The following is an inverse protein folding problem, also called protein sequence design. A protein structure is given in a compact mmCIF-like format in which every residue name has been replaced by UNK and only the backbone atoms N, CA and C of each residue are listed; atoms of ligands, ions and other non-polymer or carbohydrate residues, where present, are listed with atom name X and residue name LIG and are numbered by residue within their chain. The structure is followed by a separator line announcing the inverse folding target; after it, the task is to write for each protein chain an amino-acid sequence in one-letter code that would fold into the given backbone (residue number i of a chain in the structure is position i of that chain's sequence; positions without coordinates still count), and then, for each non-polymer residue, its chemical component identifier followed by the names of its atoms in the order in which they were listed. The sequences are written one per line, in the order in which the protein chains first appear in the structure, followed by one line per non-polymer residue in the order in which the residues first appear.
data_IF_500881101811
#
_entry.id   IF_500881101811
#
_cell.length_a   1.000
_cell.length_b   1.000
_cell.length_c   1.000
_cell.angle_alpha   90.00
_cell.angle_beta   90.00
_cell.angle_gamma   90.00
#
_symmetry.space_group_name_H-M   'P 1'
#
loop_
_entity.id
_entity.type
_entity.pdbx_description
1 polymer ?
#
# COMPACT_ATOMS: atom_id res chain seq x y z
N UNK A 1 0.15 8.08 10.69
CA UNK A 1 -0.74 7.19 10.46
C UNK A 1 -1.32 7.69 9.12
N UNK A 2 -1.73 6.16 8.39
CA UNK A 2 -1.81 6.54 6.72
C UNK A 2 -2.97 7.77 6.23
N UNK A 3 -4.21 7.70 6.91
CA UNK A 3 -5.34 8.35 6.86
C UNK A 3 -4.95 9.87 6.58
N UNK A 4 -4.22 10.20 7.39
CA UNK A 4 -3.52 11.58 7.87
C UNK A 4 -2.41 11.87 6.41
N UNK A 5 -1.87 10.77 5.50
CA UNK A 5 -1.33 10.99 4.12
C UNK A 5 -1.87 11.65 3.24
N UNK A 6 -3.67 11.59 3.38
CA UNK A 6 -4.06 12.15 2.56
C UNK A 6 -4.53 13.77 3.15
N UNK A 7 -4.18 14.92 1.27
CA UNK A 7 -4.41 15.94 1.74
C UNK A 7 -6.32 15.89 1.57
N UNK A 8 -6.43 17.60 1.99
CA UNK A 8 -7.77 17.63 2.12
C UNK A 8 -8.29 17.59 0.39
N UNK A 9 -7.91 17.85 -0.68
CA UNK A 9 -8.39 17.63 -2.28
C UNK A 9 -8.06 16.77 -2.48
N UNK A 10 -7.43 15.61 -2.14
CA UNK A 10 -7.27 14.33 -1.96
C UNK A 10 -8.52 13.61 -2.42
N UNK A 11 -9.41 13.15 -3.23
CA UNK A 11 -10.60 12.75 -3.54
C UNK A 11 -10.65 10.98 -2.77
N UNK A 12 -9.63 10.27 -2.39
CA UNK A 12 -9.25 8.66 -1.80
C UNK A 12 -9.91 9.20 -0.76
N UNK A 13 -9.43 10.59 -0.32
CA UNK A 13 -10.22 11.07 1.21
C UNK A 13 -11.37 10.52 1.87
N UNK A 14 -12.01 11.39 1.07
CA UNK A 14 -13.62 10.89 1.32
C UNK A 14 -14.10 9.70 0.16
N UNK A 15 -13.70 8.94 -0.27
CA UNK A 15 -14.41 7.64 -1.13
C UNK A 15 -13.65 6.60 -0.35
N UNK A 16 -12.19 6.61 -0.26
CA UNK A 16 -11.96 5.52 1.15
C UNK A 16 -12.41 4.96 2.35
N UNK A 17 -12.80 6.45 2.92
CA UNK A 17 -12.99 6.63 4.64
C UNK A 17 -14.24 7.61 4.78
N UNK A 18 -14.58 6.43 5.87
CA UNK A 18 -15.76 7.03 6.53
C UNK A 18 -15.06 7.73 8.37
N UNK A 19 -15.64 8.65 8.53
CA UNK A 19 -15.86 8.49 10.05
C UNK A 19 -16.32 8.54 11.01
N UNK A 20 -16.20 7.65 11.78
CA UNK A 20 -17.30 7.89 13.22
C UNK A 20 -16.67 7.60 14.41
N UNK A 21 -16.93 8.96 14.87
CA UNK A 21 -16.46 9.51 16.00
C UNK A 21 -14.45 9.71 15.83
N UNK A 22 -13.92 8.70 16.59
CA UNK A 22 -12.66 8.25 16.99
C UNK A 22 -12.46 7.59 15.86
N UNK A 23 -13.13 6.28 15.00
CA UNK A 23 -12.92 5.57 14.26
C UNK A 23 -13.11 5.97 13.27
N UNK A 24 -11.95 5.72 12.40
CA UNK A 24 -11.85 5.42 10.65
C UNK A 24 -11.95 4.54 10.16
N UNK A 25 -13.06 4.35 9.52
CA UNK A 25 -13.64 3.18 9.03
C UNK A 25 -13.39 2.92 6.89
N UNK A 26 -13.41 1.96 6.47
CA UNK A 26 -13.69 1.85 5.12
C UNK A 26 -15.03 2.26 4.94
N UNK A 27 -15.07 2.97 3.55
CA UNK A 27 -16.66 3.72 3.29
C UNK A 27 -16.78 2.44 2.40
N UNK A 28 -16.67 2.14 1.30
CA UNK A 28 -16.80 1.72 0.14
C UNK A 28 -15.40 0.90 -0.68
N UNK A 29 -16.10 -0.32 -1.62
CA UNK A 29 -14.96 -0.93 -2.02
C UNK A 29 -15.53 -0.94 -3.99
N UNK A 30 -14.65 -1.32 -4.58
CA UNK A 30 -14.78 -0.55 -6.34
C UNK A 30 -15.98 -1.45 -6.41
N UNK A 31 -16.85 -2.71 -5.98
CA UNK A 31 -18.28 -2.83 -6.27
C UNK A 31 -19.34 -1.72 -5.15
N UNK A 32 -18.74 -0.85 -4.76
CA UNK A 32 -20.11 0.31 -4.27
C UNK A 32 -20.52 0.05 -2.78
N UNK A 33 -20.56 -1.63 -2.67
CA UNK A 33 -20.83 -2.72 -1.58
C UNK A 33 -18.97 -2.21 -0.16
N UNK A 34 -19.20 -3.08 0.76
CA UNK A 34 -18.25 -2.98 1.86
C UNK A 34 -17.31 -4.18 1.46
N UNK A 35 -17.69 -4.90 0.70
CA UNK A 35 -16.95 -6.36 0.23
C UNK A 35 -15.51 -5.91 -0.09
N UNK A 36 -14.61 -6.15 0.54
CA UNK A 36 -12.91 -6.53 -0.45
C UNK A 36 -12.68 -6.65 -1.62
N UNK A 37 -12.55 -5.77 -2.63
CA UNK A 37 -12.24 -6.21 -3.85
C UNK A 37 -10.49 -6.17 -4.12
N UNK A 38 -10.41 -7.53 -4.82
CA UNK A 38 -9.13 -7.62 -5.15
C UNK A 38 -8.77 -8.21 -6.48
N UNK A 39 -9.77 -7.97 -7.29
CA UNK A 39 -9.58 -8.35 -8.83
C UNK A 39 -8.19 -7.17 -8.94
N UNK A 40 -8.21 -7.31 -10.39
CA UNK A 40 -7.18 -6.38 -11.39
C UNK A 40 -7.82 -5.14 -11.46
N UNK A 41 -6.52 -4.17 -11.34
CA UNK A 41 -7.29 -3.12 -11.58
C UNK A 41 -6.63 -2.02 -12.72
N UNK A 42 -6.89 -1.20 -13.16
CA UNK A 42 -6.17 -0.27 -14.35
C UNK A 42 -4.97 0.49 -13.28
N UNK A 43 -5.70 1.07 -11.72
CA UNK A 43 -5.07 2.12 -11.17
C UNK A 43 -3.68 1.42 -10.42
N UNK A 44 -3.66 0.35 -10.30
CA UNK A 44 -2.64 -0.68 -9.72
C UNK A 44 -1.95 -0.82 -11.10
N UNK A 45 -2.39 -0.86 -12.27
CA UNK A 45 -1.60 -1.23 -13.45
C UNK A 45 -0.29 -0.05 -13.43
N UNK A 46 -0.86 0.97 -13.41
CA UNK A 46 -0.40 2.54 -13.60
C UNK A 46 1.06 2.75 -12.68
N UNK A 47 0.50 2.26 -11.32
CA UNK A 47 1.44 2.32 -10.05
C UNK A 47 2.77 1.17 -10.39
N UNK A 48 2.23 -0.19 -10.77
CA UNK A 48 3.07 -1.14 -11.43
C UNK A 48 3.91 -0.48 -12.34
N UNK A 49 3.81 0.14 -13.41
CA UNK A 49 4.55 0.64 -14.64
C UNK A 49 5.44 1.50 -14.24
N UNK A 50 4.72 2.19 -13.43
CA UNK A 50 5.26 3.95 -12.98
C UNK A 50 7.05 3.52 -12.54
N UNK A 51 6.57 2.38 -11.16
CA UNK A 51 7.27 1.65 -10.31
C UNK A 51 8.16 1.39 -10.94
N UNK A 52 8.26 0.15 -12.30
CA UNK A 52 9.10 -0.10 -12.99
C UNK A 52 10.17 0.71 -13.73
N UNK A 53 9.44 1.45 -14.32
CA UNK A 53 10.04 2.88 -14.99
C UNK A 53 10.91 3.38 -13.84
N UNK A 54 10.48 3.48 -12.71
CA UNK A 54 11.35 4.85 -12.01
C UNK A 54 12.90 3.66 -12.01
N UNK A 55 12.64 2.34 -11.54
CA UNK A 55 13.79 1.42 -11.12
C UNK A 55 14.82 1.05 -12.27
N UNK A 56 13.66 1.19 -13.31
CA UNK A 56 14.79 1.41 -14.61
C UNK A 56 15.47 2.70 -15.01
N UNK A 57 15.37 4.02 -14.12
CA UNK A 57 15.89 5.23 -14.41
C UNK A 57 15.22 5.70 -15.42
N UNK A 58 13.65 5.58 -15.79
CA UNK A 58 13.18 6.17 -16.92
C UNK A 58 12.06 7.03 -16.17
N UNK A 59 12.76 8.57 -15.28
CA UNK A 59 12.34 8.74 -14.31
C UNK A 59 10.95 9.44 -15.05
N UNK A 60 10.98 10.58 -16.39
CA UNK A 60 10.30 10.97 -16.84
C UNK A 60 8.71 10.30 -17.19
N UNK A 61 8.99 8.91 -17.51
CA UNK A 61 7.81 8.07 -18.06
C UNK A 61 7.44 7.55 -16.55
N UNK A 62 8.17 7.16 -16.04
CA UNK A 62 7.08 7.05 -14.29
C UNK A 62 6.31 8.02 -13.91
N UNK A 63 6.87 9.97 -13.79
CA UNK A 63 6.10 10.83 -13.45
C UNK A 63 4.82 10.68 -14.39
N UNK A 64 5.22 10.51 -15.99
CA UNK A 64 4.05 10.56 -16.77
C UNK A 64 2.78 9.46 -16.19
N UNK A 65 2.78 8.30 -15.95
CA UNK A 65 2.39 7.23 -15.55
C UNK A 65 1.46 7.94 -13.89
N UNK A 66 2.46 8.16 -13.45
CA UNK A 66 1.91 8.42 -11.78
C UNK A 66 0.72 9.95 -11.61
N UNK A 67 1.30 10.40 -13.11
CA UNK A 67 0.20 12.27 -12.79
C UNK A 67 -1.08 11.71 -14.04
N UNK A 68 -0.80 10.52 -14.56
CA UNK A 68 -1.69 10.29 -15.73
C UNK A 68 -2.83 9.76 -14.27
N UNK A 69 -2.33 8.66 -13.55
CA UNK A 69 -3.16 8.06 -11.96
C UNK A 69 -3.81 9.29 -11.68
N UNK A 70 -3.03 10.25 -11.04
CA UNK A 70 -3.25 11.19 -9.97
C UNK A 70 -4.03 12.05 -10.20
N UNK A 71 -3.94 12.75 -11.67
CA UNK A 71 -5.33 13.56 -12.13
C UNK A 71 -6.50 13.16 -11.70
N UNK A 72 -6.69 11.77 -11.98
CA UNK A 72 -8.08 11.45 -11.93
C UNK A 72 -8.64 11.56 -10.28
N UNK A 73 -7.65 11.84 -9.23
CA UNK A 73 -7.78 11.52 -7.72
C UNK A 73 -7.79 12.71 -6.95
N UNK A 74 -7.45 13.79 -7.60
CA UNK A 74 -7.71 14.79 -6.71
C UNK A 74 -9.18 15.73 -7.67
N UNK A 75 -9.16 16.71 -6.73
CA UNK A 75 -10.22 17.28 -7.12
C UNK A 75 -9.97 18.39 -7.94
N UNK A 76 -11.51 18.42 -9.24
CA UNK A 76 -11.32 18.91 -10.28
C UNK A 76 -10.67 20.60 -9.72
N UNK A 77 -9.69 20.90 -10.81
CA UNK A 77 -9.45 22.29 -11.04
C UNK A 77 -7.97 22.39 -9.63
N UNK A 78 -8.01 21.50 -9.00
CA UNK A 78 -6.78 21.27 -7.60
C UNK A 78 -5.92 20.42 -7.99
N UNK A 79 -5.47 19.62 -8.37
CA UNK A 79 -4.57 18.91 -9.51
C UNK A 79 -3.38 19.55 -9.81
N UNK A 80 -1.97 19.51 -8.90
CA UNK A 80 -1.02 19.82 -9.04
C UNK A 80 0.02 18.39 -9.71
N UNK A 81 0.43 18.80 -10.97
CA UNK A 81 1.27 17.67 -12.11
C UNK A 81 2.63 17.51 -10.50
N UNK A 82 3.61 16.39 -11.02
CA UNK A 82 4.39 16.19 -10.09
C UNK A 82 5.52 16.63 -11.31
N UNK A 83 6.70 17.17 -11.03
CA UNK A 83 7.94 17.19 -12.14
C UNK A 83 9.13 16.92 -11.24
N UNK A 84 9.88 17.02 -11.33
CA UNK A 84 11.53 17.04 -11.21
C UNK A 84 12.14 16.44 -10.00
N UNK A 85 11.13 15.24 -10.14
CA UNK A 85 11.66 13.68 -8.79
C UNK A 85 12.47 13.17 -9.81
N UNK A 86 13.60 12.50 -9.43
CA UNK A 86 14.15 11.31 -9.58
C UNK A 86 15.10 10.70 -8.52
N UNK A 87 15.28 9.27 -9.05
CA UNK A 87 15.71 8.11 -8.63
C UNK A 87 15.01 7.75 -7.53
N UNK A 88 15.72 7.57 -6.09
CA UNK A 88 15.17 7.20 -4.98
C UNK A 88 13.69 8.20 -4.52
N UNK A 89 13.86 9.21 -4.83
CA UNK A 89 12.84 10.58 -4.37
C UNK A 89 11.60 10.10 -5.36
N UNK A 90 11.64 9.86 -6.67
CA UNK A 90 10.85 9.50 -7.51
C UNK A 90 10.00 8.12 -6.71
N UNK A 91 11.24 7.17 -6.41
CA UNK A 91 10.17 5.82 -6.01
C UNK A 91 9.51 5.29 -5.06
N UNK A 92 9.97 6.63 -3.83
CA UNK A 92 9.36 6.97 -2.70
C UNK A 92 8.01 7.29 -3.07
N UNK A 93 8.12 8.52 -3.45
CA UNK A 93 6.15 9.21 -4.36
C UNK A 93 5.77 8.09 -4.35
N UNK A 94 6.13 6.96 -5.76
CA UNK A 94 5.40 6.38 -6.24
C UNK A 94 5.15 5.43 -4.81
N UNK A 95 6.03 4.88 -4.14
CA UNK A 95 5.30 3.72 -3.61
C UNK A 95 4.56 4.67 -2.39
N UNK A 96 4.43 5.37 -2.02
CA UNK A 96 3.66 6.26 -1.36
C UNK A 96 2.09 6.26 -2.04
N UNK A 97 1.74 6.88 -2.93
CA UNK A 97 0.82 7.10 -3.53
C UNK A 97 0.07 5.29 -4.27
N UNK A 98 1.35 4.39 -4.27
CA UNK A 98 0.83 3.27 -4.36
C UNK A 98 0.57 2.55 -2.75
N UNK A 99 0.77 2.72 -1.61
CA UNK A 99 -0.32 2.62 -0.28
C UNK A 99 -1.27 3.25 0.00
N UNK A 100 -1.21 4.33 -0.75
CA UNK A 100 -2.74 5.37 -0.79
C UNK A 100 -3.92 4.94 -1.44
N UNK A 101 -3.52 4.26 -2.71
CA UNK A 101 -4.18 4.38 -3.82
C UNK A 101 -4.90 2.33 -3.34
N UNK A 102 -3.79 1.77 -3.01
CA UNK A 102 -4.23 0.58 -2.52
C UNK A 102 -4.93 -0.24 -1.47
N UNK A 103 -5.79 0.96 -0.37
CA UNK A 103 -5.94 0.49 0.52
C UNK A 103 -6.88 -0.15 0.51
N UNK A 104 -7.40 -1.40 1.50
CA UNK A 104 -8.00 -1.94 1.50
C UNK A 104 -7.68 -2.97 0.02
N UNK A 105 -6.91 -3.18 -0.46
CA UNK A 105 -7.01 -4.59 -1.49
C UNK A 105 -6.16 -5.51 -1.37
N UNK A 106 -5.79 -6.04 0.18
CA UNK A 106 -4.60 -6.90 0.80
C UNK A 106 -3.32 -6.80 0.19
N UNK A 107 -2.94 -5.57 -0.26
CA UNK A 107 -1.47 -6.28 -1.23
C UNK A 107 -0.31 -5.34 -0.12
N UNK A 108 -0.61 -4.62 0.96
CA UNK A 108 0.42 -3.90 1.59
C UNK A 108 1.23 -5.08 2.66
N UNK A 109 0.32 -6.31 2.77
CA UNK A 109 1.71 -7.11 3.50
C UNK A 109 2.71 -7.73 2.40
N UNK A 110 2.42 -7.91 1.18
CA UNK A 110 3.15 -8.30 -0.25
C UNK A 110 4.51 -7.01 0.05
N UNK A 111 3.69 -6.22 0.02
CA UNK A 111 4.60 -4.82 -0.45
C UNK A 111 5.59 -4.55 1.19
N UNK A 112 5.01 -5.13 2.45
CA UNK A 112 5.78 -4.83 3.27
C UNK A 112 7.11 -5.40 3.28
N UNK A 113 6.96 -7.06 2.62
CA UNK A 113 7.96 -7.90 2.68
C UNK A 113 8.67 -7.74 1.81
N UNK A 114 8.61 -7.43 0.61
CA UNK A 114 9.38 -7.07 -0.63
C UNK A 114 10.32 -6.16 -0.12
N UNK A 115 9.63 -4.53 -0.05
CA UNK A 115 10.39 -3.22 0.74
C UNK A 115 11.24 -3.31 1.50
N UNK A 116 10.95 -4.17 2.47
CA UNK A 116 12.06 -4.56 3.71
C UNK A 116 13.00 -5.73 3.30
N UNK A 117 12.67 -6.07 2.07
CA UNK A 117 14.26 -7.08 1.26
C UNK A 117 15.25 -6.52 0.68
N UNK A 118 14.38 -5.13 0.01
CA UNK A 118 15.21 -4.24 -0.42
C UNK A 118 15.69 -2.96 0.05
N UNK A 119 15.86 -3.65 1.72
CA UNK A 119 15.95 -2.55 2.71
C UNK A 119 15.60 -1.47 3.05
N UNK A 120 13.84 -0.89 2.88
CA UNK A 120 13.39 0.29 3.22
C UNK A 120 13.40 -0.25 5.05
N UNK A 121 13.83 -1.19 5.47
CA UNK A 121 13.42 -1.23 7.02
C UNK A 121 12.28 -0.42 7.96
N UNK A 122 10.77 -1.02 6.90
CA UNK A 122 10.32 -0.86 7.86
C UNK A 122 9.37 -1.53 9.27
N UNK A 123 9.59 -0.82 9.96
CA UNK A 123 8.77 -1.37 11.37
C UNK A 123 7.15 -1.29 10.91
N UNK A 124 6.12 -2.14 11.48
CA UNK A 124 4.67 -2.68 11.94
C UNK A 124 4.88 -2.13 13.81
N UNK A 125 4.06 -0.89 14.01
CA UNK A 125 4.03 -0.98 15.59
C UNK A 125 2.70 -1.11 15.70
N UNK A 126 2.00 -1.36 16.72
CA UNK A 126 0.55 -1.12 17.47
C UNK A 126 0.86 -1.10 18.80
N UNK A 127 0.26 -0.55 19.29
CA UNK A 127 -0.19 -0.09 20.87
C UNK A 127 -1.56 -0.64 21.31
N UNK A 128 -1.58 -1.42 22.35
CA UNK A 128 -2.67 -2.12 22.92
C UNK A 128 -2.40 -1.89 24.33
N UNK A 129 -3.34 -1.04 24.83
CA UNK A 129 -3.53 -0.86 26.21
C UNK A 129 -1.86 0.19 26.46
N UNK A 130 -1.02 -0.57 27.38
CA UNK A 130 0.38 -0.44 28.43
C UNK A 130 1.73 -0.55 27.32
N UNK A 131 0.95 -1.89 26.05
CA UNK A 131 2.01 -2.67 25.33
C UNK A 131 2.14 -2.28 24.22
N UNK A 132 3.27 -2.19 23.62
CA UNK A 132 4.01 -2.33 22.24
C UNK A 132 4.20 -3.25 21.63
N UNK A 133 3.69 -4.03 20.53
CA UNK A 133 4.01 -4.67 19.68
C UNK A 133 4.25 -4.54 18.09
N UNK A 134 5.36 -5.17 18.04
CA UNK A 134 6.16 -4.59 17.19
C UNK A 134 6.16 -5.89 15.82
N UNK A 135 6.71 -5.23 14.54
CA UNK A 135 7.16 -6.55 13.76
C UNK A 135 8.46 -5.78 13.11
N UNK A 136 9.10 -6.22 13.37
CA UNK A 136 10.73 -5.80 12.66
C UNK A 136 10.72 -6.28 11.11
N UNK A 137 11.39 -5.57 10.26
CA UNK A 137 11.80 -6.29 8.86
C UNK A 137 12.14 -7.50 8.70
N UNK A 138 12.02 -8.33 7.68
CA UNK A 138 12.61 -9.56 7.62
C UNK A 138 12.31 -10.58 8.84
N UNK A 139 11.08 -10.07 9.76
CA UNK A 139 10.76 -11.08 10.69
C UNK A 139 10.29 -12.32 9.75
N UNK A 140 10.68 -13.34 10.13
CA UNK A 140 10.19 -15.14 10.17
C UNK A 140 8.61 -14.80 10.06
N UNK A 141 7.91 -13.76 11.04
CA UNK A 141 6.50 -13.76 11.30
C UNK A 141 5.77 -13.31 10.14
N UNK A 142 6.59 -12.72 9.21
CA UNK A 142 5.69 -12.41 8.15
C UNK A 142 5.08 -13.28 7.27
N UNK A 143 5.49 -14.85 7.65
CA UNK A 143 5.12 -16.01 6.87
C UNK A 143 4.53 -16.41 7.94
N UNK A 144 2.83 -16.89 7.43
CA UNK A 144 2.10 -17.65 8.15
C UNK A 144 2.27 -18.90 7.93
N UNK A 145 1.81 -19.31 9.19
CA UNK A 145 1.84 -21.10 9.98
C UNK A 145 1.65 -21.70 8.63
N UNK A 146 1.89 -22.97 8.26
CA UNK A 146 1.49 -24.00 7.87
C UNK A 146 0.59 -24.24 8.39
N UNK A 147 -0.61 -24.97 8.19
CA UNK A 147 -1.96 -25.33 8.74
C UNK A 147 -1.40 -26.73 9.79
N UNK A 148 -2.14 -26.51 10.69
CA UNK A 148 -1.72 -28.28 11.74
C UNK A 148 -2.47 -29.22 10.93
N UNK A 149 -3.29 -29.25 10.38
CA UNK A 149 -3.99 -30.36 9.22
C UNK A 149 -2.78 -30.85 8.40
N UNK A 150 -2.29 -30.06 7.93
CA UNK A 150 -1.77 -30.67 6.47
C UNK A 150 -0.32 -31.15 6.99
N UNK A 151 0.14 -30.36 8.29
CA UNK A 151 1.50 -31.46 9.01
C UNK A 151 0.90 -32.18 9.10
N UNK A 152 -0.41 -32.93 10.29
CA UNK A 152 -0.94 -33.73 10.79
C UNK A 152 -0.76 -34.91 9.02
N UNK A 153 -1.15 -34.87 8.25
CA UNK A 153 -1.39 -35.48 6.93
C UNK A 153 -0.27 -35.50 5.97
N UNK A 154 0.66 -34.82 6.02
CA UNK A 154 2.07 -35.00 4.90
C UNK A 154 2.94 -35.23 5.66
N UNK A 155 3.30 -34.83 6.80
CA UNK A 155 4.46 -34.80 8.04
C UNK A 155 5.84 -33.71 7.65
N UNK A 156 4.86 -32.52 7.04
CA UNK A 156 5.96 -31.13 6.30
C UNK A 156 6.23 -30.56 8.03
N UNK A 157 7.54 -30.29 7.67
CA UNK A 157 7.91 -29.44 8.78
C UNK A 157 7.54 -28.34 8.72
N UNK A 158 7.00 -27.62 10.14
CA UNK A 158 6.61 -26.25 10.45
C UNK A 158 7.42 -25.24 9.52
N UNK A 159 7.71 -23.63 9.16
CA UNK A 159 7.96 -22.61 9.20
C UNK A 159 8.83 -22.29 10.48
N UNK A 160 9.70 -21.46 10.39
CA UNK A 160 10.54 -20.79 11.28
C UNK A 160 9.97 -19.64 11.60
N UNK A 161 10.27 -19.33 13.12
CA UNK A 161 8.88 -18.23 13.45
C UNK A 161 9.81 -17.10 14.51
#
# INVERSE_FOLDING_TARGET
MLYASYQANDLRKTIYFSINGKYINKKRGYSGGINLSNGLATDELYLIRSECLARAGQDIRAITDLNTLLFNRWKTGTFVPISGLQGALLLDRILLERRKELVFRGLRWNDLRRLNKEGHNIVLRRNLGNSVFELQPNSPKYTLPIPPNVIALTGIQQNVR
#
